data_IF_216035752416
#
_entry.id   IF_216035752416
#
_cell.length_a   1.000
_cell.length_b   1.000
_cell.length_c   1.000
_cell.angle_alpha   90.00
_cell.angle_beta   90.00
_cell.angle_gamma   90.00
#
_symmetry.space_group_name_H-M   'P 1'
#
loop_
_entity.id
_entity.type
_entity.pdbx_description
1 polymer ?
#
# COMPACT_ATOMS: atom_id res chain seq x y z
N UNK A 1 -25.04 32.89 -28.62
CA UNK A 1 -24.74 32.72 -27.52
C UNK A 1 -23.38 32.97 -27.14
N UNK A 2 -22.86 34.17 -26.82
CA UNK A 2 -21.62 33.84 -26.56
C UNK A 2 -21.10 34.02 -24.63
N UNK A 3 -20.86 32.64 -24.47
CA UNK A 3 -20.11 32.24 -23.22
C UNK A 3 -19.05 33.33 -23.16
N UNK A 4 -19.76 34.21 -21.87
CA UNK A 4 -18.28 35.47 -21.68
C UNK A 4 -17.02 34.10 -21.28
N UNK A 5 -16.16 35.21 -21.78
CA UNK A 5 -14.92 34.42 -21.31
C UNK A 5 -14.30 34.31 -19.73
N UNK A 6 -14.93 35.20 -19.46
CA UNK A 6 -15.06 35.25 -17.32
C UNK A 6 -16.01 33.92 -16.82
N UNK A 7 -16.93 33.23 -17.55
CA UNK A 7 -17.44 32.18 -16.86
C UNK A 7 -16.67 31.21 -17.09
N UNK A 8 -15.47 31.16 -18.49
CA UNK A 8 -14.86 29.86 -18.72
C UNK A 8 -13.37 29.95 -17.92
N UNK A 9 -12.99 31.38 -17.43
CA UNK A 9 -11.29 31.37 -16.76
C UNK A 9 -11.94 31.10 -15.41
N UNK A 10 -13.26 31.39 -14.66
CA UNK A 10 -13.58 31.10 -13.40
C UNK A 10 -14.10 29.75 -13.16
N UNK A 11 -14.22 28.73 -14.35
CA UNK A 11 -15.24 27.30 -14.65
C UNK A 11 -13.77 26.43 -14.41
N UNK A 12 -12.69 26.94 -15.31
CA UNK A 12 -11.22 26.51 -15.02
C UNK A 12 -9.95 26.98 -13.73
N UNK A 13 -10.90 27.63 -13.29
CA UNK A 13 -10.16 27.82 -12.14
C UNK A 13 -10.75 27.15 -10.60
N UNK A 14 -12.29 26.93 -10.97
CA UNK A 14 -12.94 26.35 -9.85
C UNK A 14 -12.53 24.57 -10.29
N UNK A 15 -12.35 23.90 -11.76
CA UNK A 15 -12.16 22.66 -11.98
C UNK A 15 -10.37 22.36 -11.39
N UNK A 16 -9.54 23.51 -11.65
CA UNK A 16 -8.10 23.61 -11.40
C UNK A 16 -8.14 23.60 -9.61
N UNK A 17 -8.87 24.09 -9.11
CA UNK A 17 -9.22 23.90 -7.63
C UNK A 17 -9.93 22.61 -7.16
N UNK A 18 -10.10 22.15 -7.60
CA UNK A 18 -11.17 20.18 -7.17
C UNK A 18 -9.98 19.66 -8.00
N UNK A 19 -9.28 19.74 -8.64
CA UNK A 19 -7.95 18.83 -9.00
C UNK A 19 -6.89 19.02 -7.97
N UNK A 20 -6.58 20.33 -7.66
CA UNK A 20 -5.58 20.71 -6.46
C UNK A 20 -6.06 19.96 -5.33
N UNK A 21 -7.09 20.20 -5.37
CA UNK A 21 -7.37 19.20 -3.81
C UNK A 21 -7.58 18.04 -3.79
N UNK A 22 -7.67 17.04 -4.91
CA UNK A 22 -7.79 15.65 -4.87
C UNK A 22 -7.12 14.98 -4.41
N UNK A 23 -7.51 14.04 -3.13
CA UNK A 23 -6.50 13.38 -2.59
C UNK A 23 -6.69 11.71 -3.22
N UNK A 24 -6.92 11.23 -4.48
CA UNK A 24 -6.81 10.22 -5.47
C UNK A 24 -5.51 10.91 -5.87
N UNK A 25 -4.48 10.86 -6.40
CA UNK A 25 -3.61 11.24 -7.11
C UNK A 25 -2.06 10.47 -7.05
N UNK A 26 -1.36 9.87 -7.74
CA UNK A 26 -0.50 9.67 -7.97
C UNK A 26 0.72 9.61 -6.64
N UNK A 27 0.66 11.56 -6.84
CA UNK A 27 1.82 11.95 -6.13
C UNK A 27 0.73 11.77 -4.17
N UNK A 28 -0.44 11.62 -4.32
CA UNK A 28 -0.59 11.66 -2.68
C UNK A 28 -0.33 10.23 -2.39
N UNK A 29 -0.25 8.93 -2.92
CA UNK A 29 -0.31 7.52 -2.95
C UNK A 29 1.75 7.47 -2.50
N UNK A 30 2.43 8.03 -3.83
CA UNK A 30 3.69 8.18 -3.56
C UNK A 30 3.96 8.72 -1.49
N UNK A 31 3.47 9.83 -1.29
CA UNK A 31 3.47 10.72 0.09
C UNK A 31 3.24 9.80 0.58
N UNK A 32 1.88 8.84 1.05
CA UNK A 32 1.41 7.80 1.75
C UNK A 32 2.44 6.62 1.69
N UNK A 33 2.76 6.07 0.56
CA UNK A 33 3.61 4.85 0.89
C UNK A 33 5.11 5.14 1.70
N UNK A 34 5.47 7.07 1.08
CA UNK A 34 6.92 7.17 2.10
C UNK A 34 6.30 7.36 3.59
N UNK A 35 5.08 7.96 4.12
CA UNK A 35 4.55 8.00 5.56
C UNK A 35 4.75 7.02 5.76
N UNK A 36 3.93 5.59 5.52
CA UNK A 36 3.74 4.30 5.56
C UNK A 36 5.05 3.63 6.53
N UNK A 37 6.08 3.92 4.97
CA UNK A 37 7.50 2.84 5.71
C UNK A 37 8.25 4.17 6.99
N UNK A 38 8.14 5.19 6.98
CA UNK A 38 8.55 5.82 7.73
C UNK A 38 8.05 5.66 9.09
N UNK A 39 6.59 5.20 9.35
CA UNK A 39 5.82 5.18 10.24
C UNK A 39 6.62 3.86 10.76
N UNK A 40 6.32 2.78 9.70
CA UNK A 40 6.57 1.57 10.39
C UNK A 40 7.42 0.35 10.70
N UNK A 41 8.97 1.11 9.76
CA UNK A 41 10.18 0.49 9.22
C UNK A 41 11.10 0.55 10.91
N UNK A 42 10.79 1.60 11.84
CA UNK A 42 11.47 1.82 13.00
C UNK A 42 11.00 0.63 13.86
N UNK A 43 9.67 0.34 13.88
CA UNK A 43 9.18 -0.57 14.96
C UNK A 43 10.58 -1.94 14.43
N UNK A 44 10.71 -2.18 13.21
CA UNK A 44 11.53 -3.46 13.01
C UNK A 44 13.31 -3.28 13.88
N UNK A 45 13.39 -1.85 13.96
CA UNK A 45 14.81 -1.34 14.19
C UNK A 45 15.78 -1.02 13.53
N UNK A 46 14.91 -0.69 11.91
CA UNK A 46 15.80 -0.07 11.23
C UNK A 46 15.83 1.37 11.27
N UNK A 47 16.19 1.78 10.61
CA UNK A 47 15.97 3.36 10.27
C UNK A 47 15.84 3.59 8.88
N UNK A 48 14.59 4.56 8.49
CA UNK A 48 14.22 4.38 7.39
C UNK A 48 14.16 6.06 6.83
N UNK A 49 14.66 6.71 6.04
CA UNK A 49 14.58 8.30 6.47
C UNK A 49 14.03 8.82 4.62
N UNK A 50 13.57 9.50 4.35
CA UNK A 50 12.71 10.25 3.06
C UNK A 50 14.22 10.69 2.16
N UNK A 51 14.32 10.30 0.56
CA UNK A 51 15.47 11.55 0.09
C UNK A 51 15.43 12.72 0.83
N UNK A 52 16.38 13.56 0.46
CA UNK A 52 16.85 14.55 1.25
C UNK A 52 16.08 15.74 0.33
N UNK A 53 15.84 15.26 -1.21
CA UNK A 53 15.12 16.24 -2.10
C UNK A 53 13.66 15.89 -1.72
N UNK A 54 13.21 15.21 -1.06
CA UNK A 54 11.62 14.67 -0.97
C UNK A 54 11.12 15.92 -0.88
N UNK A 55 10.27 16.34 -1.80
CA UNK A 55 9.41 17.53 -1.05
C UNK A 55 7.36 17.04 -0.97
N UNK A 56 7.36 16.68 -0.14
CA UNK A 56 6.04 16.71 0.13
C UNK A 56 4.66 17.53 -0.63
N UNK A 57 4.29 16.23 -1.71
CA UNK A 57 3.54 17.32 -2.86
C UNK A 57 1.62 17.58 -2.44
N UNK A 58 1.39 17.07 -1.35
CA UNK A 58 0.23 16.43 -0.91
C UNK A 58 -0.45 16.62 0.62
N UNK A 59 -2.05 16.74 1.11
CA UNK A 59 -2.41 16.58 2.46
C UNK A 59 -1.69 15.65 2.99
N UNK A 60 -1.36 14.93 4.24
CA UNK A 60 -0.94 14.07 4.83
C UNK A 60 -1.78 13.06 5.01
N UNK A 61 -2.49 12.04 4.31
CA UNK A 61 -3.62 11.03 4.87
C UNK A 61 -2.99 9.88 5.39
N UNK A 62 -1.97 9.90 5.46
CA UNK A 62 -1.19 9.02 6.53
C UNK A 62 -2.03 8.72 7.67
N UNK A 63 -2.56 7.65 8.73
CA UNK A 63 -2.88 7.64 9.92
C UNK A 63 -2.01 6.84 10.24
N UNK A 64 -1.45 6.89 12.08
CA UNK A 64 -0.71 6.04 12.56
C UNK A 64 -1.40 4.45 12.94
N UNK A 65 -2.49 4.89 13.26
CA UNK A 65 -3.27 3.30 13.61
C UNK A 65 -3.68 2.52 12.28
N UNK A 66 -3.41 3.03 10.90
CA UNK A 66 -3.51 2.13 9.68
C UNK A 66 -2.11 1.48 9.50
N UNK A 67 -1.09 1.97 9.71
CA UNK A 67 0.46 1.60 10.10
C UNK A 67 0.44 0.34 11.14
N UNK A 68 -0.14 0.47 12.17
CA UNK A 68 -0.43 -0.88 13.22
C UNK A 68 -1.36 -1.77 12.18
N UNK A 69 -2.29 -1.72 11.80
CA UNK A 69 -2.93 -2.38 11.10
C UNK A 69 -2.36 -3.16 10.05
N UNK A 70 -1.58 -2.58 9.42
CA UNK A 70 0.01 -2.96 8.36
C UNK A 70 0.92 -3.85 8.94
N UNK A 71 0.90 -3.57 10.30
CA UNK A 71 1.47 -4.19 11.19
C UNK A 71 1.07 -5.84 11.72
N UNK A 72 -0.30 -5.48 12.06
CA UNK A 72 -1.07 -6.63 12.22
C UNK A 72 -0.67 -7.58 11.22
N UNK A 73 -1.56 -7.14 9.90
CA UNK A 73 -1.49 -7.95 9.10
C UNK A 73 -0.13 -9.03 8.74
N UNK A 74 1.05 -7.56 8.45
CA UNK A 74 1.98 -8.85 8.60
C UNK A 74 2.60 -9.64 9.82
N UNK A 75 2.45 -9.07 11.23
CA UNK A 75 2.64 -10.14 11.91
C UNK A 75 1.57 -11.91 11.76
N UNK A 76 0.47 -11.40 11.01
CA UNK A 76 -0.41 -12.58 11.26
C UNK A 76 -0.50 -14.02 10.26
N UNK A 77 0.02 -13.34 9.01
CA UNK A 77 0.58 -14.19 7.88
C UNK A 77 2.36 -14.17 7.76
N UNK A 78 2.96 -13.99 8.97
CA UNK A 78 4.36 -13.94 9.00
C UNK A 78 4.85 -15.41 8.20
N UNK A 79 4.52 -16.17 8.15
CA UNK A 79 4.86 -17.29 7.31
C UNK A 79 4.75 -17.29 5.61
N UNK A 80 3.65 -16.82 5.26
CA UNK A 80 3.59 -16.35 3.67
C UNK A 80 4.83 -15.37 3.47
N UNK A 81 5.40 -14.28 5.08
CA UNK A 81 6.06 -13.71 4.26
C UNK A 81 7.53 -13.88 4.34
N UNK A 82 8.01 -14.52 5.49
CA UNK A 82 9.17 -15.56 5.59
C UNK A 82 9.55 -15.99 4.04
N UNK A 83 8.58 -16.92 3.45
CA UNK A 83 8.88 -17.78 3.01
C UNK A 83 9.64 -16.52 1.34
N UNK A 84 8.67 -15.45 1.07
CA UNK A 84 8.77 -14.22 -0.01
C UNK A 84 10.23 -13.59 0.67
N UNK A 85 10.25 -13.58 1.66
CA UNK A 85 11.92 -13.02 1.87
C UNK A 85 12.69 -14.05 2.13
N UNK A 86 13.06 -14.80 2.24
CA UNK A 86 13.85 -16.08 1.83
C UNK A 86 13.88 -16.37 0.29
N UNK A 87 13.04 -15.65 -0.77
CA UNK A 87 13.10 -16.41 -2.36
C UNK A 87 13.57 -15.29 -2.71
N UNK A 88 13.21 -13.59 -2.19
CA UNK A 88 13.93 -12.22 -2.43
C UNK A 88 15.41 -12.74 -2.38
N UNK A 89 15.99 -13.08 -1.26
CA UNK A 89 17.29 -12.85 -0.82
C UNK A 89 17.91 -14.03 -1.80
N UNK A 90 17.40 -14.71 -2.48
CA UNK A 90 18.34 -15.74 -3.54
C UNK A 90 18.44 -15.07 -4.71
N UNK A 91 17.65 -14.25 -4.82
CA UNK A 91 17.69 -13.34 -6.55
C UNK A 91 19.15 -12.47 -6.33
N UNK A 92 19.53 -12.49 -7.85
CA UNK A 92 21.06 -12.11 -7.33
C UNK A 92 21.39 -10.54 -8.03
N UNK A 93 20.17 -9.80 -8.23
CA UNK A 93 20.02 -8.76 -9.23
C UNK A 93 18.96 -8.00 -8.49
N UNK A 94 19.31 -6.63 -8.95
CA UNK A 94 17.83 -5.59 -7.99
C UNK A 94 16.48 -5.78 -9.28
N UNK A 95 17.23 -6.02 -10.35
CA UNK A 95 16.27 -6.18 -11.55
C UNK A 95 15.53 -7.21 -11.12
N UNK A 96 15.86 -7.96 -10.89
CA UNK A 96 14.79 -9.32 -10.59
C UNK A 96 13.80 -9.44 -9.44
N UNK A 97 14.79 -8.42 -8.17
CA UNK A 97 13.73 -8.17 -7.14
C UNK A 97 12.28 -7.17 -7.46
N UNK A 98 12.88 -6.01 -8.81
CA UNK A 98 11.81 -5.61 -9.27
C UNK A 98 10.86 -6.06 -9.90
N UNK A 99 11.04 -7.18 -11.15
CA UNK A 99 10.60 -8.20 -11.54
C UNK A 99 9.41 -8.87 -10.94
N UNK A 100 10.10 -9.24 -9.76
CA UNK A 100 9.47 -10.24 -8.41
C UNK A 100 8.38 -9.32 -8.10
N UNK A 101 8.52 -7.87 -7.57
CA UNK A 101 7.70 -6.81 -6.95
C UNK A 101 6.41 -6.35 -7.62
N UNK A 102 6.73 -6.53 -9.21
CA UNK A 102 5.78 -6.18 -10.63
C UNK A 102 4.94 -7.33 -10.34
N UNK A 103 5.56 -9.03 -10.58
CA UNK A 103 4.77 -9.92 -10.49
C UNK A 103 4.04 -9.98 -9.27
N UNK A 104 4.20 -9.64 -7.97
CA UNK A 104 3.39 -10.53 -6.62
C UNK A 104 2.03 -8.85 -7.08
N UNK A 105 2.47 -7.56 -7.40
CA UNK A 105 1.22 -6.42 -7.15
C UNK A 105 0.52 -7.08 -8.04
N UNK A 106 0.50 -7.64 -9.14
CA UNK A 106 -0.61 -8.38 -9.72
C UNK A 106 -1.22 -9.22 -9.31
N UNK A 107 -0.45 -10.20 -8.46
CA UNK A 107 -0.92 -11.37 -7.74
C UNK A 107 -1.95 -10.54 -6.70
N UNK A 108 -1.41 -9.85 -5.87
CA UNK A 108 -2.31 -8.67 -5.02
C UNK A 108 -3.59 -8.33 -5.52
N UNK A 109 -3.78 -7.93 -6.65
CA UNK A 109 -4.93 -7.01 -7.37
C UNK A 109 -5.71 -7.57 -8.52
N UNK A 110 -5.48 -8.98 -8.52
CA UNK A 110 -6.17 -10.16 -9.29
C UNK A 110 -7.17 -10.62 -8.30
N UNK A 111 -7.55 -10.12 -7.10
CA UNK A 111 -8.17 -10.67 -6.55
C UNK A 111 -9.86 -9.71 -6.30
N UNK A 112 -10.78 -10.05 -5.59
CA UNK A 112 -12.33 -9.74 -5.79
C UNK A 112 -12.88 -8.28 -4.82
N UNK A 113 -11.21 -8.47 -3.31
CA UNK A 113 -11.55 -7.01 -2.36
C UNK A 113 -10.67 -5.92 -2.24
N UNK A 114 -11.05 -5.00 -3.28
CA UNK A 114 -9.56 -3.93 -3.53
C UNK A 114 -9.24 -3.40 -2.45
N UNK A 115 -9.97 -3.00 -1.14
CA UNK A 115 -9.55 -2.41 0.47
C UNK A 115 -8.71 -3.46 0.70
N UNK A 116 -8.96 -4.72 0.83
CA UNK A 116 -8.16 -5.78 1.92
C UNK A 116 -6.56 -6.09 1.74
N UNK A 117 -7.05 -6.41 -0.55
CA UNK A 117 -5.82 -6.15 -1.15
C UNK A 117 -5.33 -5.22 -1.41
N UNK A 118 -5.47 -4.18 -0.76
CA UNK A 118 -4.63 -2.41 -0.42
C UNK A 118 -4.25 -2.78 0.89
N UNK A 119 -4.38 -3.41 1.89
CA UNK A 119 -3.60 -3.37 2.82
C UNK A 119 -2.82 -4.50 3.26
N UNK A 120 -3.28 -5.25 2.01
CA UNK A 120 -2.01 -6.43 2.05
C UNK A 120 -1.03 -5.96 1.21
N UNK A 121 -0.95 -5.45 -0.09
CA UNK A 121 0.06 -4.32 -0.39
C UNK A 121 1.12 -3.83 -0.15
N UNK A 122 -0.13 -2.62 0.82
CA UNK A 122 1.00 -2.22 2.11
C UNK A 122 1.83 -2.84 2.88
N UNK A 123 1.64 -4.18 3.47
CA UNK A 123 2.29 -4.67 4.09
C UNK A 123 3.60 -5.46 2.84
N UNK A 124 3.05 -5.77 1.67
CA UNK A 124 4.07 -6.34 1.38
C UNK A 124 5.00 -4.71 1.03
N UNK A 125 4.57 -3.49 0.59
CA UNK A 125 5.53 -2.97 0.86
C UNK A 125 6.61 -2.72 1.95
N UNK A 126 5.99 -2.77 3.49
CA UNK A 126 6.83 -2.81 4.67
C UNK A 126 7.80 -4.49 3.88
N UNK A 127 7.36 -5.47 3.45
CA UNK A 127 8.53 -6.47 3.68
C UNK A 127 9.59 -6.25 3.08
N UNK A 128 9.54 -5.37 1.18
CA UNK A 128 10.33 -5.06 0.87
C UNK A 128 10.92 -3.71 1.44
N UNK A 129 10.37 -3.06 2.25
CA UNK A 129 11.20 -2.51 2.69
C UNK A 129 12.37 -3.15 3.95
N UNK A 130 12.18 -3.80 4.95
CA UNK A 130 12.71 -4.35 5.22
C UNK A 130 13.87 -5.31 4.98
N UNK A 131 13.70 -6.20 3.56
CA UNK A 131 14.50 -6.64 2.58
C UNK A 131 15.61 -5.43 1.94
N UNK A 132 14.88 -4.65 1.49
CA UNK A 132 16.10 -3.74 1.37
C UNK A 132 17.17 -2.57 1.92
N UNK A 133 16.36 -2.58 3.45
CA UNK A 133 17.13 -2.55 4.61
C UNK A 133 18.24 -3.51 4.94
N UNK A 134 18.04 -4.60 5.21
CA UNK A 134 19.39 -5.70 5.18
C UNK A 134 20.18 -5.92 3.64
N UNK A 135 19.94 -5.63 2.51
CA UNK A 135 20.60 -5.45 1.76
C UNK A 135 21.23 -4.73 1.44
N UNK A 136 21.08 -3.59 2.39
CA UNK A 136 22.15 -2.25 2.30
C UNK A 136 21.60 -1.19 0.85
N UNK A 137 20.54 -1.76 0.27
CA UNK A 137 20.12 -0.82 -1.09
C UNK A 137 18.63 -0.09 -0.84
N UNK A 138 18.82 1.24 -0.51
CA UNK A 138 17.89 2.08 -0.02
C UNK A 138 17.61 2.83 -1.40
N UNK A 139 18.17 2.59 -2.80
CA UNK A 139 17.91 3.08 -3.72
C UNK A 139 16.59 2.28 -4.46
N UNK A 140 17.11 0.77 -4.50
CA UNK A 140 16.08 -0.26 -4.49
C UNK A 140 14.46 0.36 -3.88
N UNK A 141 14.78 0.81 -2.78
CA UNK A 141 13.31 0.68 -1.94
C UNK A 141 13.04 1.87 -3.11
N UNK A 142 13.66 3.19 -2.74
CA UNK A 142 13.01 4.55 -3.52
C UNK A 142 12.55 3.88 -4.47
N UNK A 143 12.91 3.16 -5.66
CA UNK A 143 12.48 2.61 -7.27
C UNK A 143 11.07 1.82 -6.57
N UNK A 144 10.98 1.10 -5.78
CA UNK A 144 9.52 0.61 -5.68
C UNK A 144 8.84 1.22 -4.78
N UNK A 145 8.88 2.40 -4.01
CA UNK A 145 8.08 3.40 -3.76
C UNK A 145 7.47 3.96 -4.69
N UNK A 146 8.27 4.67 -6.30
CA UNK A 146 7.91 5.58 -7.20
C UNK A 146 7.06 4.76 -7.86
N UNK A 147 6.84 3.24 -7.62
CA UNK A 147 6.24 2.38 -8.57
C UNK A 147 5.28 2.35 -7.85
N UNK A 148 4.61 2.82 -6.64
CA UNK A 148 3.52 2.74 -6.23
C UNK A 148 2.67 3.57 -7.03
N UNK A 149 3.17 4.98 -7.64
CA UNK A 149 2.42 5.74 -8.73
C UNK A 149 1.60 5.02 -9.77
N UNK A 150 2.56 3.70 -10.25
CA UNK A 150 1.61 3.06 -11.23
C UNK A 150 0.67 1.44 -10.80
N UNK A 151 1.07 1.27 -9.35
CA UNK A 151 0.30 0.75 -8.95
C UNK A 151 -1.04 1.34 -8.63
N UNK A 152 -1.03 2.67 -8.07
CA UNK A 152 -2.11 3.60 -7.86
C UNK A 152 -3.05 3.58 -9.40
N UNK A 153 -2.18 3.67 -10.24
CA UNK A 153 -3.28 3.87 -12.11
C UNK A 153 -4.08 2.65 -12.16
N UNK A 154 -3.15 1.53 -12.03
CA UNK A 154 -3.27 0.24 -12.74
C UNK A 154 -4.33 -0.32 -11.81
N UNK A 155 -4.53 -0.52 -10.80
CA UNK A 155 -5.12 -0.92 -9.23
C UNK A 155 -6.03 -0.67 -8.48
N UNK A 156 -5.93 0.66 -8.01
CA UNK A 156 -6.48 1.41 -6.74
C UNK A 156 -7.30 2.54 -7.49
N UNK A 157 -6.78 3.34 -8.07
CA UNK A 157 -7.76 4.35 -8.55
C UNK A 157 -9.08 3.93 -9.34
N UNK A 158 -9.51 2.94 -9.90
CA UNK A 158 -10.31 2.46 -10.64
C UNK A 158 -11.81 2.67 -9.24
N UNK A 159 -11.26 1.76 -8.18
CA UNK A 159 -12.11 1.58 -7.44
C UNK A 159 -12.20 2.20 -6.27
N UNK A 160 -10.94 3.21 -5.70
CA UNK A 160 -11.15 4.58 -4.54
C UNK A 160 -11.94 5.39 -5.02
N UNK A 161 -12.23 5.86 -6.14
CA UNK A 161 -13.24 6.65 -6.73
C UNK A 161 -14.56 6.18 -6.54
N UNK A 162 -15.08 4.51 -6.81
CA UNK A 162 -16.43 4.25 -6.46
C UNK A 162 -16.59 3.83 -4.64
N UNK A 163 -15.82 3.37 -4.31
CA UNK A 163 -16.10 3.12 -2.82
C UNK A 163 -15.59 3.81 -1.78
N UNK A 164 -15.57 5.08 -2.28
CA UNK A 164 -15.20 6.02 -0.87
C UNK A 164 -13.88 6.05 -0.67
N UNK A 165 -12.71 5.70 -1.26
CA UNK A 165 -11.44 6.07 -1.35
C UNK A 165 -10.94 6.29 0.07
N UNK A 166 -10.01 6.88 0.93
CA UNK A 166 -9.17 7.20 1.94
C UNK A 166 -9.83 6.82 3.15
N UNK A 167 -11.57 7.28 3.28
CA UNK A 167 -12.26 7.10 4.35
C UNK A 167 -12.77 5.81 4.62
N UNK A 168 -13.20 4.73 3.09
CA UNK A 168 -13.78 3.49 3.23
C UNK A 168 -12.55 2.61 3.35
N UNK A 169 -11.24 2.71 3.30
CA UNK A 169 -10.04 2.02 3.41
C UNK A 169 -9.58 1.93 5.03
N UNK A 170 -9.66 3.01 5.64
CA UNK A 170 -9.48 3.05 7.29
C UNK A 170 -11.01 3.10 7.99
N UNK A 171 -12.01 2.44 7.41
CA UNK A 171 -13.08 1.80 8.09
C UNK A 171 -12.81 0.60 7.76
N UNK A 172 -12.17 -0.50 6.89
CA UNK A 172 -11.99 -1.70 6.70
C UNK A 172 -10.65 -1.90 7.74
N UNK A 173 -9.88 -1.39 7.61
CA UNK A 173 -8.69 -1.24 8.58
C UNK A 173 -9.23 -1.22 10.14
N UNK A 174 -9.99 -0.83 10.23
CA UNK A 174 -10.68 -0.46 11.49
C UNK A 174 -11.61 -1.99 12.07
N UNK A 175 -12.43 -2.74 10.85
CA UNK A 175 -13.03 -3.88 10.94
C UNK A 175 -11.89 -4.67 11.06
N UNK A 176 -10.82 -5.23 10.35
CA UNK A 176 -9.77 -6.03 10.31
C UNK A 176 -9.52 -6.22 11.64
N UNK A 177 -9.00 -5.36 12.04
CA UNK A 177 -8.46 -4.76 13.79
C UNK A 177 -9.09 -5.60 14.63
N UNK A 178 -10.63 -5.35 14.76
CA UNK A 178 -11.44 -5.78 15.58
C UNK A 178 -12.00 -6.98 15.45
N UNK A 179 -11.67 -7.45 14.24
CA UNK A 179 -12.07 -9.15 13.86
C UNK A 179 -10.43 -9.93 14.36
N UNK A 180 -9.44 -9.07 14.41
CA UNK A 180 -8.43 -10.08 14.52
C UNK A 180 -8.49 -10.24 16.40
N UNK A 181 -8.85 -8.95 16.70
CA UNK A 181 -8.64 -8.73 18.10
C UNK A 181 -9.97 -9.84 19.11
N UNK A 182 -11.07 -9.36 18.31
CA UNK A 182 -12.16 -10.32 19.19
C UNK A 182 -12.40 -11.60 18.65
N UNK A 183 -11.53 -12.19 17.81
CA UNK A 183 -11.83 -14.10 17.45
C UNK A 183 -10.66 -14.22 18.57
N UNK A 184 -10.92 -15.83 19.21
CA UNK A 184 -10.00 -16.63 19.55
C UNK A 184 -9.24 -17.02 18.80
N UNK A 185 -7.80 -17.13 19.49
CA UNK A 185 -6.76 -17.89 18.72
C UNK A 185 -6.70 -18.92 18.90
N UNK A 186 -7.91 -20.49 18.12
CA UNK A 186 -7.43 -21.66 17.58
C UNK A 186 -6.14 -22.09 16.76
N UNK A 187 -5.36 -22.41 17.28
CA UNK A 187 -4.49 -23.10 16.84
C UNK A 187 -4.84 -24.37 16.96
N UNK A 188 -5.08 -24.62 14.93
CA UNK A 188 -4.62 -26.13 15.08
C UNK A 188 -3.89 -26.73 14.33
N UNK A 189 -2.23 -27.19 15.09
CA UNK A 189 -1.68 -27.81 14.01
C UNK A 189 -2.07 -29.10 13.07
N UNK A 190 -1.76 -28.98 11.94
CA UNK A 190 -1.36 -30.07 11.11
C UNK A 190 -2.67 -30.69 10.55
N UNK A 191 -3.21 -30.48 9.51
CA UNK A 191 -3.29 -31.48 8.31
C UNK A 191 -3.17 -30.57 6.96
N UNK A 192 -2.22 -30.88 6.25
CA UNK A 192 -2.01 -30.65 4.57
C UNK A 192 -3.84 -30.99 4.00
N UNK A 193 -4.00 -30.23 3.74
CA UNK A 193 -5.09 -30.33 2.60
C UNK A 193 -5.13 -29.21 1.55
N UNK A 194 -5.01 -29.15 0.70
CA UNK A 194 -5.15 -28.25 -0.25
C UNK A 194 -6.51 -27.76 -0.98
N UNK A 195 -6.43 -26.66 -1.04
CA UNK A 195 -7.85 -25.84 -1.34
C UNK A 195 -9.12 -25.51 0.02
N UNK A 196 -9.11 -24.12 0.17
CA UNK A 196 -9.88 -23.13 0.59
C UNK A 196 -9.66 -22.08 0.62
N UNK A 197 -9.69 -21.07 -0.03
CA UNK A 197 -9.05 -19.69 -0.25
C UNK A 197 -10.52 -19.19 -0.44
N UNK A 198 -11.89 -19.56 -0.06
CA UNK A 198 -13.06 -19.25 -0.39
C UNK A 198 -13.76 -18.97 0.78
N UNK A 199 -13.12 -18.70 2.52
CA UNK A 199 -13.88 -18.29 3.05
C UNK A 199 -13.47 -16.79 4.15
N UNK A 200 -12.87 -15.91 3.26
CA UNK A 200 -12.73 -14.36 3.76
C UNK A 200 -13.64 -13.56 2.88
N UNK A 201 -14.61 -13.73 2.22
CA UNK A 201 -14.84 -13.01 1.29
C UNK A 201 -16.70 -13.18 1.66
N UNK A 202 -16.92 -12.25 2.95
CA UNK A 202 -18.48 -11.95 3.01
C UNK A 202 -18.17 -10.15 3.41
#
# INVERSE_FOLDING_TARGET
MDISRSVLVKNLEMLRRLVEGSTHTSDAFVDFAFDLLQYSVPKYGYSWEKPADFKRRTKKLFRENFGDVVILFRERHSNDFNEKFTLIKDMETSDDILLYVASFQEKIFKGNIPLMEFIAYCAFLLDMALICMELEDPDLLFNIVDDTADVFYQYIKPYFTIVGGWFSLYRVAKQYERYVTTEPQNNPVASATEENWDLLCV
#
